data_IF_332091939600
#
_entry.id   IF_332091939600
#
_cell.length_a   1.000
_cell.length_b   1.000
_cell.length_c   1.000
_cell.angle_alpha   90.00
_cell.angle_beta   90.00
_cell.angle_gamma   90.00
#
_symmetry.space_group_name_H-M   'P 1'
#
loop_
_entity.id
_entity.type
_entity.pdbx_description
1 polymer ?
#
# COMPACT_ATOMS: atom_id res chain seq x y z
N UNK A 1 -4.36 18.05 -20.54
CA UNK A 1 -4.06 16.57 -20.26
C UNK A 1 -2.71 16.78 -20.60
N UNK A 2 -1.74 16.43 -18.98
CA UNK A 2 -0.71 16.98 -19.21
C UNK A 2 0.19 15.18 -19.34
N UNK A 3 0.48 15.28 -20.38
CA UNK A 3 1.51 14.03 -21.29
C UNK A 3 2.98 14.05 -20.20
N UNK A 4 2.71 13.48 -19.02
CA UNK A 4 3.60 13.62 -18.69
C UNK A 4 4.79 12.78 -19.17
N UNK A 5 5.70 13.49 -19.66
CA UNK A 5 6.87 13.15 -20.38
C UNK A 5 7.67 11.84 -19.68
N UNK A 6 7.44 11.20 -19.56
CA UNK A 6 8.46 10.19 -18.88
C UNK A 6 9.70 10.41 -19.38
N UNK A 7 11.05 10.73 -18.81
CA UNK A 7 12.41 10.77 -19.31
C UNK A 7 12.48 9.32 -19.48
N UNK A 8 12.74 8.41 -21.17
CA UNK A 8 12.95 7.37 -20.98
C UNK A 8 14.77 7.03 -20.31
N UNK A 9 14.55 6.64 -18.98
CA UNK A 9 15.78 6.45 -18.54
C UNK A 9 16.59 5.16 -18.79
N UNK A 10 17.83 5.09 -19.45
CA UNK A 10 18.49 3.68 -19.94
C UNK A 10 19.46 3.32 -18.85
N UNK A 11 19.53 2.04 -18.42
CA UNK A 11 20.87 1.71 -17.31
C UNK A 11 21.24 0.53 -18.51
N UNK A 12 22.84 0.28 -18.17
CA UNK A 12 23.65 -0.57 -18.41
C UNK A 12 23.68 -1.41 -17.59
N UNK A 13 23.21 -3.26 -18.02
CA UNK A 13 22.88 -4.05 -17.01
C UNK A 13 23.82 -4.92 -17.12
N UNK A 14 25.18 -5.37 -16.13
CA UNK A 14 25.94 -6.49 -16.48
C UNK A 14 25.14 -7.88 -15.66
N UNK A 15 24.85 -8.61 -16.81
CA UNK A 15 24.19 -10.11 -16.82
C UNK A 15 25.51 -10.77 -16.92
N UNK A 16 25.46 -12.24 -16.54
CA UNK A 16 26.07 -13.16 -17.28
C UNK A 16 25.36 -13.55 -18.41
N UNK A 17 26.40 -14.02 -19.24
CA UNK A 17 25.65 -14.32 -20.85
C UNK A 17 24.31 -15.25 -21.24
N UNK A 18 24.35 -16.13 -19.94
CA UNK A 18 23.45 -17.60 -19.65
C UNK A 18 22.33 -16.91 -18.88
N UNK A 19 22.39 -16.47 -18.32
CA UNK A 19 21.09 -15.64 -17.42
C UNK A 19 20.48 -14.61 -18.41
N UNK A 20 21.15 -13.82 -19.05
CA UNK A 20 20.33 -12.59 -20.49
C UNK A 20 19.77 -14.16 -21.35
N UNK A 21 20.01 -15.17 -21.66
CA UNK A 21 19.68 -15.95 -22.74
C UNK A 21 18.62 -16.39 -22.22
N UNK A 22 18.34 -16.59 -21.11
CA UNK A 22 17.24 -17.25 -20.27
C UNK A 22 16.07 -16.01 -19.62
N UNK A 23 16.35 -15.39 -19.70
CA UNK A 23 15.74 -13.91 -19.49
C UNK A 23 14.80 -13.88 -20.72
N UNK A 24 15.76 -13.72 -21.80
CA UNK A 24 15.10 -13.75 -22.88
C UNK A 24 14.35 -14.68 -23.76
N UNK A 25 14.56 -15.45 -23.32
CA UNK A 25 13.30 -17.01 -23.92
C UNK A 25 12.02 -16.75 -23.07
N UNK A 26 12.59 -16.38 -21.25
CA UNK A 26 11.16 -16.46 -20.96
C UNK A 26 10.18 -15.52 -21.07
N UNK A 27 10.70 -14.22 -21.38
CA UNK A 27 9.98 -12.97 -21.88
C UNK A 27 9.73 -13.48 -22.94
N UNK A 28 10.31 -13.71 -24.25
CA UNK A 28 9.93 -13.96 -25.73
C UNK A 28 8.56 -14.84 -25.47
N UNK A 29 8.67 -16.24 -24.43
CA UNK A 29 7.46 -16.73 -24.45
C UNK A 29 6.44 -15.85 -23.66
N UNK A 30 6.44 -15.25 -22.64
CA UNK A 30 5.50 -14.34 -22.23
C UNK A 30 5.41 -13.41 -23.50
N UNK A 31 5.52 -12.95 -24.05
CA UNK A 31 5.41 -12.12 -24.93
C UNK A 31 5.57 -11.05 -24.93
N UNK A 32 6.06 -10.44 -23.70
CA UNK A 32 6.77 -9.45 -23.40
C UNK A 32 8.41 -8.45 -23.49
N UNK A 33 8.81 -7.71 -23.53
CA UNK A 33 10.26 -6.96 -24.10
C UNK A 33 10.92 -7.45 -22.84
N UNK A 34 12.43 -7.88 -23.00
CA UNK A 34 13.00 -7.80 -22.17
C UNK A 34 13.10 -7.08 -20.81
N UNK A 35 13.24 -6.29 -20.99
CA UNK A 35 13.78 -4.75 -20.18
C UNK A 35 12.00 -4.91 -19.27
N UNK A 36 10.73 -4.82 -19.49
CA UNK A 36 9.46 -5.18 -19.22
C UNK A 36 10.09 -6.14 -17.98
N UNK A 37 10.20 -7.40 -18.67
CA UNK A 37 10.27 -8.75 -17.89
C UNK A 37 11.62 -8.41 -16.60
N UNK A 38 12.79 -7.67 -16.70
CA UNK A 38 13.56 -7.22 -15.92
C UNK A 38 13.06 -6.34 -14.78
N UNK A 39 12.01 -5.15 -15.08
CA UNK A 39 11.32 -4.03 -14.19
C UNK A 39 10.69 -5.11 -13.54
N UNK A 40 9.68 -6.31 -13.80
CA UNK A 40 9.09 -7.43 -12.88
C UNK A 40 9.67 -7.78 -11.90
N UNK A 41 10.86 -8.40 -12.36
CA UNK A 41 11.58 -9.54 -11.51
C UNK A 41 12.01 -9.19 -10.60
N UNK A 42 12.49 -7.27 -10.96
CA UNK A 42 12.95 -6.27 -9.56
C UNK A 42 12.14 -5.98 -8.60
N UNK A 43 10.79 -5.59 -9.41
CA UNK A 43 9.53 -5.30 -8.71
C UNK A 43 9.42 -6.55 -7.52
N UNK A 44 9.33 -7.65 -8.21
CA UNK A 44 9.21 -8.83 -7.33
C UNK A 44 10.14 -9.31 -5.60
N UNK A 45 11.60 -8.78 -6.77
CA UNK A 45 12.63 -9.44 -6.14
C UNK A 45 12.70 -8.41 -4.58
N UNK A 46 12.03 -6.89 -4.79
CA UNK A 46 12.27 -5.73 -3.75
C UNK A 46 11.06 -6.04 -2.95
N UNK A 47 9.37 -6.60 -3.38
CA UNK A 47 8.32 -6.99 -2.65
C UNK A 47 8.76 -7.91 -1.76
N UNK A 48 9.24 -9.05 -1.97
CA UNK A 48 9.82 -10.17 -0.90
C UNK A 48 10.84 -9.70 0.10
N UNK A 49 11.98 -8.88 -0.27
CA UNK A 49 12.40 -8.18 0.59
C UNK A 49 12.21 -7.54 1.22
N UNK A 50 11.29 -6.76 1.28
CA UNK A 50 10.21 -5.91 1.90
C UNK A 50 9.57 -6.38 3.05
N UNK A 51 9.18 -7.74 2.65
CA UNK A 51 7.88 -8.20 3.17
C UNK A 51 9.05 -9.23 4.36
N UNK A 52 9.57 -9.78 3.84
CA UNK A 52 10.62 -10.44 4.95
C UNK A 52 11.30 -9.62 6.03
N UNK A 53 11.86 -8.30 5.86
CA UNK A 53 11.59 -7.24 6.66
C UNK A 53 10.88 -7.22 7.61
N UNK A 54 9.79 -7.02 7.18
CA UNK A 54 8.16 -6.84 7.97
C UNK A 54 7.73 -7.35 8.75
N UNK A 55 7.82 -8.62 7.99
CA UNK A 55 7.38 -10.23 9.37
C UNK A 55 8.64 -10.12 10.70
N UNK A 56 9.77 -9.78 10.69
CA UNK A 56 10.67 -9.59 11.72
C UNK A 56 10.26 -8.44 12.82
N UNK A 57 9.86 -7.68 12.35
CA UNK A 57 8.90 -6.53 13.38
C UNK A 57 7.48 -6.92 13.72
N UNK A 58 7.00 -8.09 13.17
CA UNK A 58 5.52 -7.88 12.70
C UNK A 58 5.39 -9.23 14.02
N UNK A 59 6.39 -10.03 14.30
CA UNK A 59 6.57 -11.24 15.50
C UNK A 59 6.83 -10.31 16.57
N UNK A 60 7.01 -9.02 16.61
CA UNK A 60 6.85 -8.35 18.10
C UNK A 60 5.03 -8.10 18.14
N UNK A 61 4.71 -8.00 17.29
CA UNK A 61 3.01 -7.63 17.91
C UNK A 61 2.75 -8.71 18.47
N UNK A 62 2.75 -8.97 20.14
CA UNK A 62 1.66 -9.89 20.67
C UNK A 62 0.42 -9.64 19.62
N UNK A 63 -0.58 -10.91 20.09
CA UNK A 63 -2.32 -10.99 20.03
C UNK A 63 -2.45 -9.92 20.95
N UNK A 64 -3.05 -8.99 20.17
CA UNK A 64 -3.83 -8.06 21.10
C UNK A 64 -5.16 -9.02 21.04
N UNK A 65 -5.39 -9.58 22.26
CA UNK A 65 -6.61 -10.91 22.95
C UNK A 65 -7.63 -9.83 22.80
N UNK A 66 -8.68 -10.60 21.88
CA UNK A 66 -9.73 -9.31 21.82
C UNK A 66 -10.09 -9.22 23.13
N UNK A 67 -10.04 -8.45 23.83
CA UNK A 67 -10.40 -7.95 25.31
C UNK A 67 -12.15 -8.48 25.37
N UNK A 68 -12.07 -10.10 25.45
CA UNK A 68 -13.38 -10.25 26.63
C UNK A 68 -13.91 -9.51 27.61
N UNK A 69 -14.64 -8.46 27.02
CA UNK A 69 -15.33 -7.53 28.42
C UNK A 69 -16.34 -8.52 28.71
N UNK A 70 -16.36 -9.24 29.90
CA UNK A 70 -17.67 -9.49 30.53
C UNK A 70 -17.85 -8.22 31.77
N UNK A 71 -19.27 -7.69 31.61
CA UNK A 71 -19.72 -6.85 32.18
C UNK A 71 -20.78 -6.07 31.77
N UNK A 72 -22.47 -6.42 31.61
CA UNK A 72 -23.43 -6.08 32.03
C UNK A 72 -23.54 -4.39 32.09
N UNK A 73 -24.42 -3.77 30.98
CA UNK A 73 -25.37 -3.20 31.92
C UNK A 73 -26.58 -2.76 30.83
N UNK A 74 -27.49 -3.25 31.14
CA UNK A 74 -28.97 -2.91 30.39
C UNK A 74 -29.73 -1.67 30.33
N UNK A 75 -29.96 -0.97 29.26
CA UNK A 75 -29.81 0.31 29.36
C UNK A 75 -31.34 0.55 28.83
N UNK A 76 -32.61 0.19 29.48
CA UNK A 76 -34.03 0.43 28.80
C UNK A 76 -33.89 2.06 28.44
N UNK A 77 -34.50 2.23 26.88
CA UNK A 77 -34.56 4.01 26.99
C UNK A 77 -34.51 4.02 25.74
N UNK A 78 -35.76 4.10 25.20
CA UNK A 78 -35.83 5.09 23.57
C UNK A 78 -35.23 6.02 23.13
N UNK A 79 -34.74 6.36 22.28
CA UNK A 79 -33.95 7.19 21.72
C UNK A 79 -33.01 6.72 20.30
N UNK A 80 -33.87 7.72 19.24
CA UNK A 80 -33.36 7.03 18.01
C UNK A 80 -31.82 7.50 17.98
N UNK A 81 -31.53 7.17 16.31
CA UNK A 81 -29.61 7.18 16.62
C UNK A 81 -29.42 8.21 15.82
N UNK A 82 -28.27 8.62 16.51
CA UNK A 82 -27.55 9.78 15.47
C UNK A 82 -27.74 10.69 14.41
N UNK A 83 -27.33 12.04 14.42
CA UNK A 83 -26.35 13.06 13.79
C UNK A 83 -25.33 13.82 14.92
N UNK A 84 -24.09 13.68 14.54
CA UNK A 84 -23.09 14.57 14.90
C UNK A 84 -23.24 16.21 13.70
N UNK A 85 -24.12 17.08 13.97
CA UNK A 85 -23.18 18.54 13.62
C UNK A 85 -22.55 19.57 14.87
N UNK A 86 -21.10 19.27 14.63
CA UNK A 86 -20.83 20.24 15.50
C UNK A 86 -20.92 21.79 15.22
N UNK A 87 -21.14 22.46 15.93
CA UNK A 87 -21.54 23.87 15.55
C UNK A 87 -20.38 25.04 16.35
N UNK A 88 -19.58 25.44 15.19
CA UNK A 88 -18.56 26.85 15.98
C UNK A 88 -19.50 28.22 16.55
N UNK A 89 -18.98 28.22 17.85
CA UNK A 89 -19.73 29.90 18.10
C UNK A 89 -19.30 31.10 17.78
N UNK A 90 -19.92 32.04 17.33
CA UNK A 90 -19.63 33.69 17.46
C UNK A 90 -18.60 34.23 16.21
N UNK A 91 -18.98 35.06 16.14
CA UNK A 91 -18.36 36.22 16.24
C UNK A 91 -19.21 37.85 15.28
N UNK A 92 -19.10 38.38 16.18
CA UNK A 92 -20.28 39.60 16.25
C UNK A 92 -20.31 40.84 14.82
N UNK A 93 -20.97 41.30 14.60
CA UNK A 93 -21.31 42.36 13.54
C UNK A 93 -20.01 43.57 13.53
N UNK A 94 -20.41 44.53 12.58
CA UNK A 94 -21.08 45.11 12.35
C UNK A 94 -21.30 45.58 10.62
N UNK A 95 -21.89 46.90 10.57
CA UNK A 95 -23.59 47.74 10.10
C UNK A 95 -23.35 47.88 8.87
N UNK A 96 -24.93 48.19 8.07
CA UNK A 96 -24.88 49.02 7.38
C UNK A 96 -26.38 49.24 6.63
#
# INVERSE_FOLDING_TARGET
MDVTLRRKQSFLLRLPPTLREQAASIAQEEGISLNHFIGLALAEKVSRMQQRSADGLMSLRLPSTPATTPGVALRTGTGRPATPYMVPRGQAGPPR
#
